data_IF_118874706430
#
_entry.id   IF_118874706430
#
_cell.length_a   1.000
_cell.length_b   1.000
_cell.length_c   1.000
_cell.angle_alpha   90.00
_cell.angle_beta   90.00
_cell.angle_gamma   90.00
#
_symmetry.space_group_name_H-M   'P 1'
#
loop_
_entity.id
_entity.type
_entity.pdbx_description
1 polymer ?
#
# COMPACT_ATOMS: atom_id res chain seq x y z
N UNK A 1 -22.13 -1.60 -0.31
CA UNK A 1 -21.27 -0.28 0.63
C UNK A 1 -22.47 0.55 1.11
N UNK A 2 -22.94 0.64 2.14
CA UNK A 2 -24.28 1.11 2.75
C UNK A 2 -25.42 0.26 2.58
N UNK A 3 -24.97 -1.24 2.67
CA UNK A 3 -26.59 -1.57 2.41
C UNK A 3 -26.79 -2.34 1.33
N UNK A 4 -26.24 -1.12 0.10
CA UNK A 4 -25.98 -1.50 -1.56
C UNK A 4 -25.62 -2.24 -2.22
N UNK A 5 -25.43 -2.94 -3.17
CA UNK A 5 -24.47 -3.38 -3.95
C UNK A 5 -23.36 -2.09 -5.16
N UNK A 6 -22.51 -2.33 -4.59
CA UNK A 6 -21.78 -2.08 -4.98
C UNK A 6 -20.25 -2.91 -5.79
N UNK A 7 -20.30 -2.35 -7.25
CA UNK A 7 -19.45 -3.52 -8.27
C UNK A 7 -17.92 -2.30 -7.88
N UNK A 8 -16.60 -2.85 -8.12
CA UNK A 8 -15.66 -2.34 -8.05
C UNK A 8 -15.14 -2.41 -9.29
N UNK A 9 -15.11 -1.11 -9.98
CA UNK A 9 -14.07 -1.01 -11.44
C UNK A 9 -13.14 -0.49 -11.15
N UNK A 10 -12.12 -0.55 -10.84
CA UNK A 10 -10.60 -0.36 -10.34
C UNK A 10 -9.56 -0.22 -11.88
N UNK A 11 -8.78 1.29 -11.59
CA UNK A 11 -7.91 1.20 -12.28
C UNK A 11 -6.33 1.38 -11.42
N UNK A 12 -5.42 0.57 -11.96
CA UNK A 12 -3.94 0.78 -11.41
C UNK A 12 -3.59 1.96 -11.96
N UNK A 13 -3.23 2.68 -10.67
CA UNK A 13 -1.80 4.04 -10.46
C UNK A 13 -1.05 3.82 -9.63
N UNK A 14 0.52 3.86 -10.28
CA UNK A 14 1.16 3.99 -9.39
C UNK A 14 2.19 5.24 -9.23
N UNK A 15 1.44 6.39 -7.70
CA UNK A 15 1.78 7.54 -7.90
C UNK A 15 3.40 7.64 -7.74
N UNK A 16 4.53 6.54 -7.61
CA UNK A 16 5.55 7.24 -7.89
C UNK A 16 6.67 7.33 -9.20
N UNK A 17 5.79 6.55 -10.19
CA UNK A 17 5.91 6.60 -11.69
C UNK A 17 5.44 7.62 -12.06
N UNK A 18 4.27 8.62 -11.49
CA UNK A 18 3.74 9.70 -11.87
C UNK A 18 4.03 10.51 -11.40
N UNK A 19 4.77 11.88 -12.61
CA UNK A 19 5.58 13.35 -11.83
C UNK A 19 3.87 13.33 -11.04
N UNK A 20 3.93 14.09 -10.14
CA UNK A 20 3.24 14.58 -8.97
C UNK A 20 1.91 16.13 -9.79
N UNK A 21 3.01 16.46 -10.57
CA UNK A 21 1.70 17.60 -11.27
C UNK A 21 0.87 16.72 -11.93
N UNK A 22 0.71 15.42 -12.36
CA UNK A 22 -0.31 15.02 -13.22
C UNK A 22 -0.84 13.82 -12.32
N UNK A 23 -1.09 13.78 -11.25
CA UNK A 23 -1.82 12.73 -10.38
C UNK A 23 -2.70 13.48 -10.62
N UNK A 24 -3.56 14.40 -10.42
CA UNK A 24 -5.13 14.62 -10.42
C UNK A 24 -5.69 14.21 -12.04
N UNK A 25 -4.83 15.04 -12.90
CA UNK A 25 -4.84 14.29 -14.50
C UNK A 25 -5.38 13.41 -14.34
N UNK A 26 -4.27 12.20 -13.79
CA UNK A 26 -4.65 10.60 -14.15
C UNK A 26 -5.86 9.70 -13.59
N UNK A 27 -6.14 10.25 -12.44
CA UNK A 27 -7.61 10.16 -11.63
C UNK A 27 -8.16 10.70 -12.43
N UNK A 28 -8.54 11.89 -12.83
CA UNK A 28 -9.30 12.24 -13.71
C UNK A 28 -9.65 11.66 -15.10
N UNK A 29 -8.63 10.86 -15.54
CA UNK A 29 -8.70 10.06 -16.72
C UNK A 29 -9.36 8.82 -16.44
N UNK A 30 -8.99 8.12 -15.43
CA UNK A 30 -10.15 6.88 -14.62
C UNK A 30 -11.16 7.00 -15.02
N UNK A 31 -11.93 8.27 -13.81
CA UNK A 31 -13.42 8.39 -13.44
C UNK A 31 -13.73 8.47 -14.98
N UNK A 32 -13.19 9.27 -16.15
CA UNK A 32 -13.58 9.12 -17.53
C UNK A 32 -13.83 8.35 -18.20
N UNK A 33 -12.79 7.13 -17.85
CA UNK A 33 -13.25 5.62 -18.26
C UNK A 33 -14.11 4.96 -17.67
N UNK A 34 -15.07 5.45 -16.51
CA UNK A 34 -15.96 4.83 -16.15
C UNK A 34 -15.49 4.04 -14.67
N UNK A 35 -13.78 4.25 -13.91
CA UNK A 35 -13.55 3.63 -13.14
C UNK A 35 -14.24 4.30 -12.28
N UNK A 36 -14.17 3.82 -10.40
CA UNK A 36 -14.42 4.18 -9.45
C UNK A 36 -13.58 3.90 -8.30
N UNK A 37 -12.71 3.29 -9.11
CA UNK A 37 -11.40 3.38 -7.71
C UNK A 37 -10.35 3.09 -8.27
N UNK A 38 -9.46 3.59 -7.25
CA UNK A 38 -7.87 3.65 -7.82
C UNK A 38 -6.78 2.45 -6.90
N UNK A 39 -6.36 1.45 -7.67
CA UNK A 39 -5.48 0.49 -6.65
C UNK A 39 -4.00 1.23 -7.13
N UNK A 40 -3.09 1.15 -5.62
CA UNK A 40 -2.49 1.69 -5.63
C UNK A 40 -1.36 0.52 -4.72
N UNK A 41 0.03 0.43 -4.99
CA UNK A 41 0.83 0.22 -4.38
C UNK A 41 2.01 1.32 -4.00
N UNK A 42 1.79 0.73 -2.48
CA UNK A 42 2.92 1.25 -1.89
C UNK A 42 4.39 0.61 -1.87
N UNK A 43 5.70 1.49 -2.61
CA UNK A 43 7.13 1.15 -3.01
C UNK A 43 7.44 0.89 -1.61
N UNK A 44 7.95 0.39 -0.89
CA UNK A 44 9.02 0.36 0.27
C UNK A 44 9.85 1.13 0.07
N UNK A 45 10.61 0.46 -1.14
CA UNK A 45 12.19 1.14 -1.49
C UNK A 45 12.09 2.48 -1.34
N UNK A 46 10.89 2.86 -2.11
CA UNK A 46 10.91 4.24 -2.69
C UNK A 46 10.36 5.04 -1.42
N UNK A 47 10.23 4.50 -0.41
CA UNK A 47 9.68 5.71 1.26
C UNK A 47 11.17 5.55 2.22
N UNK A 48 11.74 4.08 1.75
CA UNK A 48 12.93 4.14 3.10
C UNK A 48 14.12 3.73 2.53
N UNK A 49 14.69 4.66 1.87
CA UNK A 49 15.95 4.44 0.76
C UNK A 49 16.80 4.12 1.94
N UNK A 50 17.19 4.50 2.98
CA UNK A 50 18.10 3.87 4.28
C UNK A 50 17.05 3.49 5.80
N UNK A 51 17.87 2.62 6.42
CA UNK A 51 17.02 2.09 7.89
C UNK A 51 16.72 2.95 9.06
N UNK A 52 15.10 3.10 8.50
CA UNK A 52 14.54 3.93 9.67
C UNK A 52 14.66 5.44 9.27
N UNK A 53 14.93 5.64 7.98
CA UNK A 53 14.45 6.92 6.98
C UNK A 53 13.51 7.01 6.54
N UNK A 54 12.61 7.11 6.59
CA UNK A 54 11.33 7.34 5.82
C UNK A 54 11.18 8.44 5.12
N UNK A 55 10.17 8.87 4.19
CA UNK A 55 10.15 9.54 3.33
C UNK A 55 8.79 9.86 2.40
N UNK A 56 7.49 10.20 3.44
CA UNK A 56 6.42 10.27 2.84
C UNK A 56 5.58 11.78 2.28
N UNK A 57 6.88 12.55 1.18
CA UNK A 57 6.70 14.24 0.74
C UNK A 57 6.98 13.57 -0.38
N UNK A 58 6.66 15.11 -1.15
CA UNK A 58 7.12 15.20 -2.49
C UNK A 58 6.45 14.67 -3.48
N UNK A 59 7.34 13.47 -4.47
CA UNK A 59 6.64 12.17 -4.97
C UNK A 59 6.44 10.95 -4.59
N UNK A 60 6.45 10.64 -3.03
CA UNK A 60 6.59 10.32 -1.85
C UNK A 60 5.20 10.19 -1.43
N UNK A 61 4.54 11.16 -1.53
CA UNK A 61 3.24 11.78 -0.45
C UNK A 61 2.00 11.00 -1.14
N UNK A 62 1.81 10.08 -0.51
CA UNK A 62 0.95 8.71 -0.34
C UNK A 62 -0.47 9.41 -0.02
N UNK A 63 -0.71 10.12 1.47
CA UNK A 63 -1.48 10.95 1.73
C UNK A 63 -2.31 11.68 1.09
N UNK A 64 -1.71 12.60 -0.09
CA UNK A 64 -2.15 13.25 -1.23
C UNK A 64 -2.62 13.00 -2.25
N UNK A 65 -2.00 11.65 -2.54
CA UNK A 65 -2.54 10.64 -3.88
C UNK A 65 -3.69 10.16 -3.09
N UNK A 66 -3.89 9.72 -2.58
CA UNK A 66 -5.13 9.59 -1.42
C UNK A 66 -6.51 10.59 -1.48
N UNK A 67 -5.62 11.78 -0.63
CA UNK A 67 -6.70 12.72 -0.87
C UNK A 67 -7.26 13.48 -2.19
N UNK A 68 -7.04 13.19 -3.10
CA UNK A 68 -6.97 14.05 -4.86
C UNK A 68 -7.49 12.30 -5.00
N UNK A 69 -7.88 11.46 -4.71
CA UNK A 69 -8.62 10.18 -5.01
C UNK A 69 -9.92 10.90 -4.54
N UNK A 70 -10.10 11.54 -3.52
CA UNK A 70 -10.79 11.59 -2.62
C UNK A 70 -11.66 12.84 -3.23
N UNK A 71 -11.15 13.45 -3.55
CA UNK A 71 -11.44 15.08 -4.09
C UNK A 71 -12.54 14.54 -5.70
N UNK A 72 -11.93 13.42 -5.77
CA UNK A 72 -12.45 13.33 -7.92
C UNK A 72 -13.37 11.94 -7.38
N UNK A 73 -14.20 11.76 -6.29
CA UNK A 73 -14.79 11.11 -5.94
C UNK A 73 -14.36 9.77 -6.69
N UNK A 74 -12.92 9.21 -5.74
CA UNK A 74 -12.65 8.09 -6.25
C UNK A 74 -12.80 7.01 -4.88
N UNK A 75 -12.68 5.97 -5.06
CA UNK A 75 -12.14 4.96 -4.16
C UNK A 75 -11.26 4.62 -3.97
N UNK A 76 -10.15 3.88 -2.69
CA UNK A 76 -8.92 3.53 -3.06
C UNK A 76 -8.74 2.18 -2.57
N UNK A 77 -8.11 0.97 -3.34
CA UNK A 77 -7.48 -0.27 -2.72
C UNK A 77 -6.12 0.41 -2.65
N UNK A 78 -5.44 0.25 -1.19
CA UNK A 78 -4.53 0.48 -0.71
C UNK A 78 -3.19 -1.01 -0.67
N UNK A 79 -2.49 -1.04 -1.18
CA UNK A 79 -1.33 -2.43 -1.41
C UNK A 79 0.14 -1.95 -0.34
N UNK A 80 -0.68 -1.88 0.65
CA UNK A 80 1.12 -1.63 0.87
C UNK A 80 2.28 -2.89 0.87
N UNK A 81 2.22 -3.64 0.39
CA UNK A 81 3.04 -4.84 0.14
C UNK A 81 2.95 -6.03 1.67
N UNK A 82 4.42 -6.31 1.78
CA UNK A 82 5.62 -5.54 1.64
C UNK A 82 6.23 -5.60 0.80
N UNK A 83 5.97 -6.95 -0.19
CA UNK A 83 6.07 -7.28 -1.55
C UNK A 83 5.17 -6.97 -2.38
N UNK A 84 5.42 -6.20 -3.27
CA UNK A 84 4.28 -5.65 -4.19
C UNK A 84 4.04 -6.38 -5.83
N UNK A 85 5.12 -6.65 -6.25
CA UNK A 85 6.01 -7.06 -7.48
C UNK A 85 5.31 -5.75 -8.50
N UNK A 86 4.69 -5.51 -9.31
CA UNK A 86 4.56 -4.28 -9.64
C UNK A 86 5.66 -4.08 -11.45
N UNK A 87 6.54 -4.77 -11.43
CA UNK A 87 7.39 -4.67 -12.52
C UNK A 87 8.45 -3.29 -11.69
N UNK A 88 8.82 -3.47 -10.59
CA UNK A 88 9.14 -2.51 -9.71
C UNK A 88 10.49 -3.51 -9.49
N UNK A 89 11.46 -2.74 -9.00
CA UNK A 89 13.07 -2.96 -8.27
C UNK A 89 12.86 -3.91 -7.25
N UNK A 90 13.54 -4.99 -7.12
CA UNK A 90 12.98 -6.04 -6.07
C UNK A 90 11.68 -6.21 -5.10
N UNK A 91 10.63 -5.90 -6.17
CA UNK A 91 9.41 -5.55 -6.18
C UNK A 91 8.50 -5.02 -5.11
N UNK A 92 9.59 -3.67 -4.75
CA UNK A 92 9.44 -2.57 -3.72
C UNK A 92 10.21 -3.05 -2.47
N UNK A 93 11.01 -4.44 -2.25
CA UNK A 93 11.67 -4.43 -1.20
C UNK A 93 12.87 -3.29 -1.35
N UNK A 94 13.53 -3.10 -0.02
CA UNK A 94 14.86 -2.03 0.05
C UNK A 94 16.07 -3.03 -0.34
N UNK A 95 17.11 -2.78 -0.92
CA UNK A 95 18.39 -3.42 -1.10
C UNK A 95 19.15 -3.80 -0.37
N UNK A 96 18.80 -2.87 1.04
CA UNK A 96 19.46 -2.76 2.41
C UNK A 96 19.28 -3.69 3.25
N UNK A 97 18.12 -4.20 2.79
CA UNK A 97 17.99 -5.88 3.72
C UNK A 97 19.05 -6.94 2.98
N UNK A 98 19.51 -6.73 1.83
CA UNK A 98 20.37 -7.87 1.82
C UNK A 98 21.99 -7.74 1.87
N UNK A 99 21.85 -6.57 3.28
CA UNK A 99 22.82 -6.38 4.37
C UNK A 99 23.16 -7.83 4.93
N UNK A 100 21.71 -7.87 5.98
CA UNK A 100 21.77 -8.75 6.52
C UNK A 100 22.33 -10.39 6.09
N UNK A 101 23.18 -10.73 6.21
CA UNK A 101 23.85 -12.36 5.99
C UNK A 101 22.30 -13.63 6.65
N UNK A 102 21.97 -14.22 5.51
CA UNK A 102 21.23 -15.20 5.32
C UNK A 102 19.71 -14.87 5.96
N UNK A 103 19.65 -14.09 5.43
CA UNK A 103 17.94 -13.05 5.16
C UNK A 103 17.24 -13.41 4.29
N UNK A 104 16.06 -14.20 4.84
CA UNK A 104 15.00 -15.11 4.66
C UNK A 104 13.66 -13.66 4.06
N UNK A 105 13.88 -13.49 2.90
CA UNK A 105 12.85 -12.13 2.81
C UNK A 105 11.53 -13.09 2.31
N UNK A 106 10.17 -12.70 2.95
CA UNK A 106 8.77 -12.97 2.40
C UNK A 106 8.75 -14.21 2.94
N UNK A 107 9.19 -14.64 4.52
CA UNK A 107 8.87 -15.76 5.44
C UNK A 107 9.16 -14.96 6.21
N UNK A 108 8.95 -15.72 7.81
CA UNK A 108 8.93 -15.27 9.34
C UNK A 108 10.52 -15.68 9.84
N UNK A 109 11.27 -14.61 9.29
CA UNK A 109 12.45 -14.03 9.36
C UNK A 109 12.42 -13.12 10.56
N UNK A 110 13.14 -13.33 11.70
CA UNK A 110 12.65 -12.70 12.38
C UNK A 110 13.15 -10.67 12.28
N UNK A 111 14.44 -10.73 11.61
CA UNK A 111 14.20 -9.33 11.29
C UNK A 111 14.07 -9.04 10.24
N UNK A 112 13.58 -9.43 8.90
CA UNK A 112 12.71 -9.32 7.92
C UNK A 112 11.14 -8.92 8.78
N UNK A 113 10.51 -9.65 9.54
CA UNK A 113 9.47 -9.12 10.43
C UNK A 113 9.37 -8.13 11.04
N UNK A 114 10.63 -7.71 12.03
CA UNK A 114 10.71 -6.70 12.57
C UNK A 114 10.74 -5.24 11.88
N UNK A 115 11.51 -5.30 10.68
CA UNK A 115 11.53 -4.43 9.31
C UNK A 115 10.43 -4.23 8.70
N UNK A 116 9.20 -4.91 8.41
CA UNK A 116 8.28 -5.12 8.00
C UNK A 116 7.34 -4.32 8.95
N UNK A 117 7.00 -4.30 10.36
CA UNK A 117 6.27 -4.03 10.88
C UNK A 117 6.63 -2.08 11.37
N UNK A 118 7.92 -2.45 11.22
CA UNK A 118 8.21 -0.80 11.37
C UNK A 118 7.77 -0.11 10.14
N UNK A 119 7.68 -0.62 8.41
CA UNK A 119 7.14 -0.03 7.55
C UNK A 119 6.15 0.21 7.47
N UNK A 120 5.03 -1.09 7.85
CA UNK A 120 3.87 -0.98 7.83
C UNK A 120 3.15 0.01 8.68
N UNK A 121 3.76 0.06 10.11
CA UNK A 121 3.33 1.05 10.90
C UNK A 121 3.31 2.57 10.43
N UNK A 122 4.90 2.87 9.72
CA UNK A 122 5.14 4.02 8.96
C UNK A 122 3.99 4.32 8.26
N UNK A 123 3.17 3.58 7.09
CA UNK A 123 2.65 3.57 6.14
C UNK A 123 1.53 3.86 7.11
N UNK A 124 0.86 3.17 7.58
CA UNK A 124 -0.62 3.44 8.75
C UNK A 124 -0.74 4.73 9.10
N UNK A 125 0.53 5.39 9.73
CA UNK A 125 0.50 6.40 10.03
C UNK A 125 0.25 7.79 8.98
N UNK A 126 0.45 7.36 7.88
CA UNK A 126 -0.19 8.46 6.77
C UNK A 126 -1.22 8.16 6.26
N UNK A 127 -2.04 7.33 6.49
CA UNK A 127 -3.42 6.94 5.93
C UNK A 127 -4.55 6.72 7.11
N UNK A 128 -4.28 6.09 8.28
CA UNK A 128 -5.06 5.99 9.46
C UNK A 128 -6.47 6.95 9.14
N UNK A 129 -6.29 8.26 9.16
CA UNK A 129 -7.55 8.72 9.23
C UNK A 129 -8.75 8.91 7.95
N UNK A 130 -8.28 7.85 6.57
CA UNK A 130 -8.40 7.95 5.66
C UNK A 130 -9.21 6.27 5.14
N UNK A 131 -9.54 5.78 5.96
CA UNK A 131 -10.37 4.60 6.06
C UNK A 131 -11.77 5.05 5.57
N UNK A 132 -12.86 4.10 4.66
CA UNK A 132 -14.01 4.45 5.02
C UNK A 132 -14.76 4.78 5.98
N UNK A 133 -14.52 3.98 7.14
CA UNK A 133 -14.95 4.33 8.65
C UNK A 133 -15.20 5.93 8.84
N UNK A 134 -13.65 5.92 8.88
CA UNK A 134 -13.63 7.57 9.40
C UNK A 134 -13.86 8.61 7.87
N UNK A 135 -14.60 8.26 6.93
CA UNK A 135 -15.05 9.12 6.18
C UNK A 135 -14.40 9.52 4.61
N UNK A 136 -12.76 8.43 4.38
CA UNK A 136 -12.08 8.48 3.72
C UNK A 136 -12.40 7.67 2.39
N UNK A 137 -11.70 7.61 1.37
CA UNK A 137 -11.40 6.97 0.02
C UNK A 137 -10.95 5.74 0.56
N UNK A 138 -10.23 4.92 1.25
CA UNK A 138 -9.60 3.82 1.06
C UNK A 138 -10.69 2.62 1.45
N UNK A 139 -11.31 2.06 0.73
CA UNK A 139 -12.19 0.49 1.18
C UNK A 139 -11.44 -0.62 1.13
N UNK A 140 -10.16 -1.16 0.87
CA UNK A 140 -9.16 -2.26 0.77
C UNK A 140 -8.53 -1.80 1.38
N UNK A 141 -7.79 -2.85 2.09
CA UNK A 141 -6.31 -3.40 1.72
C UNK A 141 -5.58 -4.76 2.10
N UNK A 142 -5.12 -4.82 0.68
CA UNK A 142 -4.24 -5.97 0.28
C UNK A 142 -2.91 -6.25 1.23
N UNK A 143 -2.78 -7.60 1.94
CA UNK A 143 -1.93 -7.82 1.93
C UNK A 143 -0.79 -8.91 1.36
N UNK A 144 0.14 -8.34 1.40
CA UNK A 144 1.26 -9.30 0.42
C UNK A 144 0.66 -8.83 -1.17
N UNK A 145 1.46 -10.13 -2.00
CA UNK A 145 1.10 -9.71 -3.51
C UNK A 145 1.60 -11.33 -4.00
N UNK A 146 0.54 -11.94 -4.28
CA UNK A 146 0.08 -13.43 -4.98
C UNK A 146 1.04 -14.58 -4.00
N UNK A 147 1.11 -14.25 -2.70
CA UNK A 147 1.99 -14.51 -2.25
C UNK A 147 1.81 -16.64 -1.88
N UNK A 148 0.25 -16.76 -2.45
CA UNK A 148 -0.32 -18.01 -1.99
C UNK A 148 0.29 -18.94 -3.48
N UNK A 149 1.47 -18.29 -4.32
CA UNK A 149 1.59 -18.43 -5.34
C UNK A 149 3.27 -18.48 -5.14
N UNK A 150 3.89 -17.85 -4.01
CA UNK A 150 5.00 -17.74 -3.83
C UNK A 150 5.45 -18.63 -2.49
N UNK A 151 4.81 -18.56 -1.35
CA UNK A 151 5.20 -19.51 -0.39
C UNK A 151 4.27 -19.94 0.27
N UNK A 152 4.41 -20.63 1.06
CA UNK A 152 3.63 -21.59 2.13
C UNK A 152 3.60 -21.23 3.31
N UNK A 153 4.11 -19.95 4.00
CA UNK A 153 4.42 -19.28 5.50
C UNK A 153 2.96 -18.70 5.91
N UNK A 154 2.36 -19.15 6.34
CA UNK A 154 0.82 -18.91 6.99
C UNK A 154 1.07 -17.67 8.08
N UNK A 155 2.66 -17.86 8.73
CA UNK A 155 2.59 -17.30 9.98
C UNK A 155 3.22 -15.68 9.65
N UNK A 156 3.97 -15.53 8.24
CA UNK A 156 4.74 -14.49 7.87
C UNK A 156 3.08 -13.64 7.50
N UNK A 157 2.45 -14.17 6.56
CA UNK A 157 1.31 -13.30 6.36
C UNK A 157 0.08 -12.94 7.22
N UNK A 158 0.11 -14.08 8.36
CA UNK A 158 -0.99 -13.81 9.12
C UNK A 158 -0.45 -12.64 9.95
N UNK A 159 1.08 -12.27 10.21
CA UNK A 159 1.77 -11.13 11.12
C UNK A 159 2.01 -9.94 10.65
N UNK A 160 1.64 -9.93 9.18
CA UNK A 160 1.85 -8.62 8.14
C UNK A 160 0.20 -8.28 8.02
N UNK A 161 -0.58 -9.29 8.27
CA UNK A 161 -2.24 -8.58 8.41
C UNK A 161 -2.79 -8.34 9.99
N UNK A 162 -2.04 -8.60 10.82
CA UNK A 162 -2.41 -8.44 12.00
C UNK A 162 -1.34 -6.65 12.37
N UNK A 163 -0.42 -6.27 11.59
CA UNK A 163 0.39 -5.45 12.04
C UNK A 163 -0.75 -4.07 11.14
N UNK A 164 -1.15 -4.34 10.10
CA UNK A 164 -1.63 -3.92 9.04
C UNK A 164 -2.96 -3.16 9.70
N UNK A 165 -3.97 -4.37 10.65
CA UNK A 165 -4.79 -3.72 11.04
C UNK A 165 -4.45 -3.02 12.64
N UNK A 166 -3.73 -3.61 13.06
CA UNK A 166 -3.62 -3.10 14.66
C UNK A 166 -3.51 -1.06 14.51
N UNK A 167 -2.86 -0.48 13.45
CA UNK A 167 -2.56 0.21 13.26
C UNK A 167 -3.99 0.87 12.23
N UNK A 168 -4.76 0.52 11.74
CA UNK A 168 -5.97 0.89 10.75
C UNK A 168 -7.45 0.26 12.12
N UNK A 169 -7.80 1.25 12.78
CA UNK A 169 -9.09 0.95 13.61
C UNK A 169 -9.89 0.55 11.97
N UNK A 170 -10.07 -0.93 12.84
CA UNK A 170 -11.90 -1.50 12.20
C UNK A 170 -11.96 -1.41 10.23
N UNK A 171 -10.69 -1.99 9.92
CA UNK A 171 -11.14 -2.87 8.40
C UNK A 171 -11.72 -4.35 8.35
N UNK A 172 -13.37 -4.14 8.69
CA UNK A 172 -13.49 -5.62 8.39
C UNK A 172 -13.66 -5.83 7.24
N UNK A 173 -12.73 -6.88 7.16
CA UNK A 173 -13.18 -8.03 5.79
C UNK A 173 -14.52 -8.35 5.60
#
# INVERSE_FOLDING_TARGET
MNGKPFVIKAAELHYPRIPKAYWDQRIKLCKALGMNTICLYVFWNSHESQPGVFDFTGQNDLAEFCRLCQQNDMYVILRPGPYVCAEWEMGGLPWWLLKKKDIRLRESDPYFMERVGIFEKAVAEQVAGMTIQNGGPIIMVQVENEYGSYGEDKGYVSVSYTHLRAHETSLHL
#
